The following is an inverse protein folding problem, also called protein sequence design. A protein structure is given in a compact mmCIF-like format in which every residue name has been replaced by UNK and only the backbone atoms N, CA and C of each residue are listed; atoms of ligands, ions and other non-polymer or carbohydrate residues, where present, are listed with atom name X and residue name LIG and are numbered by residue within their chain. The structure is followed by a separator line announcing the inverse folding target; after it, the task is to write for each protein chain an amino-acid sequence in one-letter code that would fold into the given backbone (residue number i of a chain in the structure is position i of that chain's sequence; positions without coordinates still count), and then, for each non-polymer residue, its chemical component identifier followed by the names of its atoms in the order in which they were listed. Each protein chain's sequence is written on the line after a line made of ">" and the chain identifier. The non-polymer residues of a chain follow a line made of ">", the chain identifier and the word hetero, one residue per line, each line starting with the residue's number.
data_IF_506815190888
#
_entry.id   IF_506815190888
#
_cell.length_a   1.000
_cell.length_b   1.000
_cell.length_c   1.000
_cell.angle_alpha   90.00
_cell.angle_beta   90.00
_cell.angle_gamma   90.00
#
_symmetry.space_group_name_H-M   'P 1'
#
loop_
_entity.id
_entity.type
_entity.pdbx_description
1 polymer ?
#
# COMPACT_ATOMS: atom_id res chain seq x y z
N UNK A 1 2.95 -15.02 -19.60
CA UNK A 1 3.29 -13.63 -19.85
C UNK A 1 3.94 -12.64 -19.71
N UNK A 2 4.59 -12.08 -20.39
CA UNK A 2 5.81 -11.13 -19.92
C UNK A 2 4.94 -9.75 -19.86
N UNK A 3 5.11 -9.48 -17.99
CA UNK A 3 4.45 -8.47 -17.89
C UNK A 3 4.74 -6.63 -18.76
N UNK A 4 4.23 -6.19 -19.25
CA UNK A 4 4.20 -4.99 -20.24
C UNK A 4 4.98 -3.87 -19.05
N UNK A 5 6.29 -3.60 -19.36
CA UNK A 5 7.15 -2.50 -18.75
C UNK A 5 6.64 -1.09 -19.44
N UNK A 6 6.23 -0.29 -18.26
CA UNK A 6 5.98 1.28 -18.54
C UNK A 6 7.02 2.07 -18.20
N UNK A 7 7.61 3.25 -18.83
CA UNK A 7 8.72 3.88 -18.81
C UNK A 7 8.10 5.34 -17.87
N UNK A 8 8.62 5.41 -16.64
CA UNK A 8 8.00 6.65 -16.14
C UNK A 8 9.28 7.99 -16.03
N UNK A 9 8.90 8.91 -16.73
CA UNK A 9 10.24 9.96 -16.45
C UNK A 9 9.81 10.61 -15.39
N UNK A 10 10.48 11.29 -14.33
CA UNK A 10 10.65 12.44 -13.18
C UNK A 10 11.50 13.19 -13.10
N UNK A 11 11.62 14.21 -12.57
CA UNK A 11 12.58 15.02 -12.35
C UNK A 11 12.79 14.89 -10.82
N UNK A 12 13.98 15.12 -10.90
CA UNK A 12 15.04 15.06 -9.12
C UNK A 12 15.76 16.53 -9.13
N UNK A 13 16.18 16.72 -7.91
CA UNK A 13 16.94 17.70 -7.50
C UNK A 13 18.55 16.85 -8.14
N UNK A 14 19.32 18.07 -8.33
CA UNK A 14 20.96 17.61 -8.64
C UNK A 14 21.34 16.59 -7.98
N UNK A 15 21.77 16.88 -6.52
CA UNK A 15 22.43 15.89 -5.87
C UNK A 15 21.84 14.60 -5.88
N UNK A 16 20.57 14.54 -5.77
CA UNK A 16 19.70 13.29 -5.76
C UNK A 16 20.06 12.28 -6.62
N UNK A 17 20.30 12.96 -8.55
CA UNK A 17 20.48 12.73 -9.61
C UNK A 17 21.70 11.86 -9.64
N UNK A 18 22.64 12.54 -8.64
CA UNK A 18 24.26 12.34 -8.84
C UNK A 18 24.43 10.81 -8.08
N UNK A 19 23.67 10.51 -6.45
CA UNK A 19 23.63 9.88 -6.16
C UNK A 19 23.01 8.50 -6.97
N UNK A 20 21.91 8.56 -7.26
CA UNK A 20 21.27 7.13 -8.61
C UNK A 20 21.75 6.95 -9.25
N UNK A 21 22.82 8.26 -9.89
CA UNK A 21 23.78 7.77 -11.35
C UNK A 21 24.95 6.67 -10.73
N UNK A 22 25.14 6.67 -9.58
CA UNK A 22 26.53 6.01 -9.35
C UNK A 22 26.46 4.62 -8.83
N UNK A 23 24.93 4.29 -8.55
CA UNK A 23 23.95 2.84 -8.57
C UNK A 23 24.39 1.78 -9.63
N UNK A 24 24.97 0.58 -8.94
CA UNK A 24 24.80 -0.39 -10.70
C UNK A 24 23.51 -0.68 -11.04
N UNK A 25 22.41 -0.79 -10.30
CA UNK A 25 21.19 -1.12 -10.84
C UNK A 25 20.38 -0.11 -10.48
N UNK A 26 20.28 1.05 -10.87
CA UNK A 26 19.64 1.98 -10.92
C UNK A 26 18.21 1.95 -10.86
N UNK A 27 17.48 0.94 -11.55
CA UNK A 27 16.27 0.92 -12.04
C UNK A 27 15.52 -0.41 -10.81
N UNK A 28 16.51 -1.17 -10.85
CA UNK A 28 15.65 -1.89 -9.61
C UNK A 28 16.08 -1.31 -8.24
N UNK A 29 16.90 -0.51 -7.70
CA UNK A 29 16.84 -0.01 -6.47
C UNK A 29 15.68 0.84 -6.83
N UNK A 30 15.22 1.38 -7.38
CA UNK A 30 14.41 2.85 -7.21
C UNK A 30 13.20 1.87 -6.99
N UNK A 31 13.11 0.82 -7.87
CA UNK A 31 11.72 0.29 -7.94
C UNK A 31 11.77 -0.74 -6.37
N UNK A 32 12.54 -0.66 -6.20
CA UNK A 32 12.28 -1.75 -4.73
C UNK A 32 11.90 -0.70 -4.03
N UNK A 33 12.95 0.57 -3.52
CA UNK A 33 12.68 1.76 -2.72
C UNK A 33 10.89 2.08 -2.88
N UNK A 34 10.39 2.56 -3.95
CA UNK A 34 9.22 3.05 -4.36
C UNK A 34 8.45 1.67 -3.66
N UNK A 35 8.38 0.62 -4.02
CA UNK A 35 7.64 -0.57 -3.16
C UNK A 35 7.55 -0.89 -1.79
N UNK A 36 8.59 -0.60 -1.59
CA UNK A 36 8.66 -0.62 0.01
C UNK A 36 8.14 0.68 1.03
N UNK A 37 8.61 1.98 0.25
CA UNK A 37 8.14 3.05 0.42
C UNK A 37 5.94 3.10 0.52
N UNK A 38 5.40 2.54 -0.73
CA UNK A 38 4.70 2.42 -0.97
C UNK A 38 3.98 1.19 -0.29
N UNK A 39 4.40 -0.08 0.03
CA UNK A 39 3.80 -0.76 0.83
C UNK A 39 4.16 -0.71 2.79
N UNK A 40 4.85 0.07 2.93
CA UNK A 40 4.73 0.70 4.20
C UNK A 40 3.79 1.90 4.39
N UNK A 41 3.14 2.65 3.60
CA UNK A 41 2.36 4.16 3.72
C UNK A 41 1.02 3.92 3.88
N UNK A 42 0.25 4.73 5.01
CA UNK A 42 -0.83 4.26 5.35
C UNK A 42 -1.64 4.66 3.96
N UNK A 43 -2.73 3.80 3.57
CA UNK A 43 -2.84 3.56 2.25
C UNK A 43 -4.62 4.70 2.81
N UNK A 44 -4.90 5.18 3.65
CA UNK A 44 -6.11 6.34 3.69
C UNK A 44 -5.66 7.44 3.52
N UNK A 45 -4.47 7.97 4.38
CA UNK A 45 -3.83 9.31 4.44
C UNK A 45 -2.79 9.36 3.44
N UNK A 46 -2.51 8.97 2.76
CA UNK A 46 -1.29 8.42 2.02
C UNK A 46 0.27 9.39 2.18
N UNK A 47 0.49 8.36 3.58
CA UNK A 47 1.74 8.89 4.53
C UNK A 47 1.88 10.16 4.64
N UNK A 48 0.25 11.36 4.92
CA UNK A 48 0.37 12.76 4.95
C UNK A 48 -0.01 12.43 7.16
N UNK A 49 0.14 11.54 7.22
CA UNK A 49 -0.42 11.47 9.06
C UNK A 49 -2.01 12.25 8.81
N UNK A 50 -2.66 12.88 7.91
CA UNK A 50 -3.98 13.68 8.37
C UNK A 50 -4.61 13.26 7.02
N UNK A 51 -5.98 12.92 7.31
CA UNK A 51 -6.95 12.75 6.49
C UNK A 51 -8.04 14.33 6.37
N UNK A 52 -8.45 13.98 5.59
CA UNK A 52 -9.36 15.35 4.78
C UNK A 52 -11.03 15.04 5.75
N UNK A 53 -11.28 16.03 5.58
CA UNK A 53 -12.54 16.58 5.59
C UNK A 53 -13.88 15.73 5.03
N UNK A 54 -13.69 15.27 3.72
CA UNK A 54 -13.82 14.21 3.31
C UNK A 54 -13.63 13.01 3.59
N UNK A 55 -12.54 12.26 3.59
CA UNK A 55 -12.29 11.06 4.17
C UNK A 55 -12.79 10.72 5.53
N UNK A 56 -12.44 11.67 6.40
CA UNK A 56 -13.36 11.70 7.92
C UNK A 56 -14.62 10.84 8.53
N UNK A 57 -15.88 11.65 7.53
CA UNK A 57 -17.06 10.47 7.87
C UNK A 57 -16.66 8.96 7.21
N UNK A 58 -16.10 8.35 6.23
CA UNK A 58 -15.72 7.50 5.38
C UNK A 58 -14.98 6.37 6.82
N UNK A 59 -14.15 7.17 6.76
CA UNK A 59 -13.39 6.98 8.32
C UNK A 59 -14.06 6.02 9.39
N UNK A 60 -15.26 7.30 9.80
CA UNK A 60 -15.84 7.06 11.21
C UNK A 60 -16.91 5.89 10.66
N UNK A 61 -17.40 5.75 9.54
CA UNK A 61 -18.41 4.69 9.30
C UNK A 61 -17.38 3.14 9.43
N UNK A 62 -16.18 3.21 8.60
CA UNK A 62 -15.12 2.06 8.63
C UNK A 62 -15.33 1.93 10.24
N UNK A 63 -15.00 2.78 11.11
CA UNK A 63 -14.36 2.59 12.63
C UNK A 63 -15.96 2.05 13.24
N UNK A 64 -16.89 1.77 12.58
CA UNK A 64 -18.29 1.79 13.74
C UNK A 64 -18.08 0.35 13.93
N UNK A 65 -17.29 -0.94 12.41
CA UNK A 65 -17.30 -1.96 12.10
C UNK A 65 -16.27 -3.07 12.67
N UNK A 66 -15.04 -1.52 12.82
CA UNK A 66 -13.53 -1.97 12.92
C UNK A 66 -12.70 -1.38 14.06
N UNK A 67 -12.39 -1.80 14.94
CA UNK A 67 -11.83 -1.28 16.22
C UNK A 67 -10.38 -0.96 16.21
N UNK A 68 -9.63 -0.22 16.42
CA UNK A 68 -8.18 0.07 16.71
C UNK A 68 -7.86 -1.23 17.83
N UNK A 69 -7.26 -2.23 17.89
CA UNK A 69 -6.54 -2.95 18.76
C UNK A 69 -4.63 -3.08 19.26
N UNK A 70 -4.25 -3.20 19.77
CA UNK A 70 -3.03 -3.75 20.12
C UNK A 70 -2.61 -5.19 19.94
N UNK A 71 -1.47 -5.24 19.62
CA UNK A 71 -1.02 -7.03 19.37
C UNK A 71 -0.08 -7.07 20.54
N UNK A 72 -0.59 -7.97 21.55
CA UNK A 72 0.47 -8.33 23.01
C UNK A 72 1.50 -8.86 22.68
N UNK A 73 1.67 -9.78 21.12
CA UNK A 73 3.31 -10.22 21.25
C UNK A 73 4.13 -9.46 20.69
N UNK A 74 3.98 -8.52 19.81
CA UNK A 74 4.14 -7.20 19.38
C UNK A 74 4.09 -5.74 19.11
N UNK A 75 3.01 -5.78 19.92
CA UNK A 75 3.18 -4.32 20.20
C UNK A 75 2.43 -3.52 18.97
N UNK A 76 1.98 -4.04 18.17
CA UNK A 76 1.94 -3.51 16.38
C UNK A 76 0.15 -3.33 16.88
N UNK A 77 0.06 -2.05 16.17
CA UNK A 77 -1.34 -1.47 16.18
C UNK A 77 -2.04 -2.10 14.89
N UNK A 78 -3.06 -2.46 14.72
CA UNK A 78 -4.13 -2.92 13.73
C UNK A 78 -5.36 -3.07 14.07
N UNK A 79 -6.15 -2.83 12.84
CA UNK A 79 -7.66 -2.79 12.73
C UNK A 79 -8.71 -4.24 13.03
N UNK A 80 -9.06 -4.42 14.07
CA UNK A 80 -9.91 -5.61 14.74
C UNK A 80 -11.62 -5.68 14.08
N UNK A 81 -11.45 -6.38 13.00
CA UNK A 81 -13.12 -6.73 12.56
C UNK A 81 -14.21 -6.88 13.76
N UNK A 82 -15.33 -6.09 13.79
CA UNK A 82 -16.10 -6.34 15.09
C UNK A 82 -16.66 -7.86 14.82
N UNK A 83 -17.19 -8.24 13.27
CA UNK A 83 -17.95 -9.38 13.11
C UNK A 83 -16.94 -10.38 12.51
N UNK A 84 -17.93 -11.58 12.65
CA UNK A 84 -16.84 -12.75 12.00
C UNK A 84 -17.48 -13.17 10.95
N UNK A 85 -17.91 -12.44 9.54
CA UNK A 85 -17.74 -13.03 8.23
C UNK A 85 -17.17 -13.88 8.06
N UNK A 86 -18.02 -15.28 8.23
CA UNK A 86 -17.41 -16.13 7.16
C UNK A 86 -18.01 -15.85 5.79
N UNK A 87 -17.20 -14.97 5.40
CA UNK A 87 -17.82 -15.09 3.68
C UNK A 87 -16.88 -15.45 2.73
N UNK A 88 -17.45 -17.08 2.42
CA UNK A 88 -16.84 -17.49 1.18
C UNK A 88 -16.38 -16.41 0.10
N UNK A 89 -14.82 -16.75 0.16
CA UNK A 89 -14.13 -15.99 -1.24
C UNK A 89 -14.90 -16.85 -2.17
N UNK A 90 -15.50 -16.23 -2.90
CA UNK A 90 -16.08 -16.84 -4.19
C UNK A 90 -14.70 -16.12 -5.08
N UNK A 91 -14.07 -17.33 -5.46
CA UNK A 91 -12.81 -17.21 -6.41
C UNK A 91 -13.54 -17.53 -7.49
N UNK A 92 -13.96 -16.51 -8.11
CA UNK A 92 -13.97 -16.57 -10.03
C UNK A 92 -12.69 -16.87 -10.55
N UNK A 93 -12.45 -18.26 -10.12
CA UNK A 93 -12.02 -19.16 -11.42
C UNK A 93 -13.07 -19.26 -12.04
N UNK A 94 -12.87 -18.41 -13.39
CA UNK A 94 -13.49 -18.52 -15.03
C UNK A 94 -12.25 -19.24 -15.59
N UNK A 95 -12.26 -20.77 -15.08
CA UNK A 95 -12.03 -21.79 -15.78
C UNK A 95 -12.41 -21.62 -17.17
N UNK A 96 -12.05 -21.57 -18.75
CA UNK A 96 -12.17 -21.97 -19.92
C UNK A 96 -12.29 -22.92 -20.31
N UNK A 97 -13.85 -23.93 -20.95
CA UNK A 97 -13.91 -25.20 -20.64
C UNK A 97 -13.33 -24.67 -22.68
N UNK A 98 -12.68 -25.73 -23.23
CA UNK A 98 -12.90 -26.80 -24.65
C UNK A 98 -12.81 -25.68 -25.54
#
# INVERSE_FOLDING_TARGET
>A
MSKKQEIISFKVEEDLAEVIKQLPNRSQFIRQALLAALDSTCPLCQGTGQITQAQKPHLNEFLKHHSLQQCDSCEAVFFACDEHHEEEVQTHVSGSPG
#
